data_IF_661860699009
#
_entry.id   IF_661860699009
#
_cell.length_a   1.000
_cell.length_b   1.000
_cell.length_c   1.000
_cell.angle_alpha   90.00
_cell.angle_beta   90.00
_cell.angle_gamma   90.00
#
_symmetry.space_group_name_H-M   'P 1'
#
loop_
_entity.id
_entity.type
_entity.pdbx_description
1 polymer ?
#
# COMPACT_ATOMS: atom_id res chain seq x y z
N UNK A 1 37.51 -6.79 -6.03
CA UNK A 1 35.54 -7.23 -6.79
C UNK A 1 35.03 -5.91 -6.88
N UNK A 2 35.06 -4.61 -7.08
CA UNK A 2 34.13 -3.72 -7.69
C UNK A 2 34.91 -3.58 -8.79
N UNK A 3 35.72 -3.80 -9.50
CA UNK A 3 36.42 -3.71 -10.50
C UNK A 3 35.66 -5.04 -11.94
N UNK A 4 35.55 -6.20 -11.48
CA UNK A 4 35.13 -7.25 -11.92
C UNK A 4 33.17 -6.82 -12.17
N UNK A 5 32.75 -6.29 -11.12
CA UNK A 5 31.25 -5.82 -11.15
C UNK A 5 30.94 -4.76 -12.21
N UNK A 6 31.46 -3.97 -12.40
CA UNK A 6 31.73 -2.65 -13.46
C UNK A 6 32.18 -3.45 -14.95
N UNK A 7 32.69 -4.54 -15.15
CA UNK A 7 33.29 -4.81 -16.03
C UNK A 7 32.26 -5.93 -16.56
N UNK A 8 31.46 -6.67 -15.61
CA UNK A 8 30.43 -7.49 -16.15
C UNK A 8 29.14 -6.39 -16.19
N UNK A 9 29.13 -5.41 -16.05
CA UNK A 9 27.71 -4.77 -16.48
C UNK A 9 27.70 -3.92 -17.48
N UNK A 10 29.53 -3.75 -17.90
CA UNK A 10 30.03 -2.97 -18.90
C UNK A 10 29.86 -4.12 -20.43
N UNK A 11 29.58 -5.39 -19.87
CA UNK A 11 29.91 -6.19 -20.82
C UNK A 11 28.39 -7.19 -21.09
N UNK A 12 27.82 -6.86 -20.19
CA UNK A 12 26.09 -7.76 -20.43
C UNK A 12 25.26 -6.73 -20.26
N UNK A 13 25.87 -5.17 -20.38
CA UNK A 13 24.41 -4.53 -20.38
C UNK A 13 25.25 -2.99 -21.70
N UNK A 14 23.91 -2.58 -22.42
CA UNK A 14 24.63 -1.90 -23.90
C UNK A 14 24.42 -0.48 -22.29
N UNK A 15 25.76 0.51 -23.12
CA UNK A 15 26.03 1.53 -22.33
C UNK A 15 25.61 2.50 -23.02
N UNK A 16 24.34 2.47 -24.24
CA UNK A 16 23.70 3.45 -25.34
C UNK A 16 22.82 4.63 -24.43
N UNK A 17 22.51 5.43 -25.23
CA UNK A 17 21.47 6.61 -24.31
C UNK A 17 20.13 5.13 -24.67
N UNK A 18 20.07 5.00 -25.54
CA UNK A 18 18.24 4.11 -25.36
C UNK A 18 18.51 3.01 -24.21
N UNK A 19 19.63 2.41 -23.53
CA UNK A 19 19.87 1.72 -22.76
C UNK A 19 19.62 1.95 -21.33
N UNK A 20 20.27 3.05 -21.50
CA UNK A 20 19.96 3.88 -20.13
C UNK A 20 19.21 3.82 -19.62
N UNK A 21 18.19 4.64 -21.21
CA UNK A 21 16.36 4.99 -20.23
C UNK A 21 15.69 3.80 -20.08
N UNK A 22 15.89 2.46 -20.90
CA UNK A 22 15.19 1.48 -20.40
C UNK A 22 15.47 1.21 -19.00
N UNK A 23 16.78 0.84 -18.30
CA UNK A 23 17.58 0.50 -17.24
C UNK A 23 16.53 1.35 -16.50
N UNK A 24 16.06 2.48 -16.36
CA UNK A 24 15.78 3.52 -15.74
C UNK A 24 14.65 3.41 -15.70
N UNK A 25 13.92 3.40 -16.68
CA UNK A 25 12.62 2.62 -16.79
C UNK A 25 11.89 1.30 -15.70
N UNK A 26 12.95 0.32 -16.07
CA UNK A 26 12.65 -0.77 -15.04
C UNK A 26 12.88 -0.92 -13.85
N UNK A 27 14.25 0.09 -13.79
CA UNK A 27 14.21 0.21 -11.81
C UNK A 27 12.65 1.36 -11.41
N UNK A 28 12.73 2.06 -12.05
CA UNK A 28 11.07 3.32 -11.47
C UNK A 28 10.02 1.98 -11.49
N UNK A 29 9.55 1.35 -12.67
CA UNK A 29 8.56 0.52 -12.46
C UNK A 29 8.80 -0.19 -11.27
N UNK A 30 9.92 -1.21 -10.91
CA UNK A 30 9.97 -1.74 -9.42
C UNK A 30 9.86 -0.79 -8.29
N UNK A 31 10.36 0.17 -8.23
CA UNK A 31 10.04 0.77 -7.10
C UNK A 31 8.73 1.26 -6.95
N UNK A 32 7.81 1.85 -7.89
CA UNK A 32 6.55 1.75 -7.90
C UNK A 32 6.06 0.90 -7.30
N UNK A 33 6.28 -0.30 -7.88
CA UNK A 33 5.61 -2.22 -7.33
C UNK A 33 5.58 -1.82 -5.83
N UNK A 34 6.95 -1.76 -5.76
CA UNK A 34 7.41 -2.10 -3.98
C UNK A 34 6.87 -1.19 -3.16
N UNK A 35 6.48 -0.04 -3.55
CA UNK A 35 5.54 1.73 -3.32
C UNK A 35 4.14 1.10 -2.93
N UNK A 36 3.35 0.21 -4.38
CA UNK A 36 1.97 0.07 -4.38
C UNK A 36 1.77 -1.32 -2.99
N UNK A 37 3.00 -2.04 -3.07
CA UNK A 37 3.04 -3.48 -2.34
C UNK A 37 2.76 -2.96 -0.43
N UNK A 38 3.48 -1.78 -0.53
CA UNK A 38 3.41 -1.34 1.05
C UNK A 38 2.67 -0.27 1.19
N UNK A 39 1.77 -0.04 0.41
CA UNK A 39 0.57 0.56 1.28
C UNK A 39 -0.89 0.13 1.63
N UNK A 40 -0.33 -1.73 1.05
CA UNK A 40 -1.59 -2.62 1.45
C UNK A 40 -1.23 -2.58 3.35
N UNK A 41 -2.91 -2.61 3.60
CA UNK A 41 -2.78 -2.79 4.92
C UNK A 41 -3.90 -3.84 5.11
N UNK A 42 -3.67 -4.43 6.27
CA UNK A 42 -4.53 -5.21 6.55
C UNK A 42 -5.12 -4.78 8.35
N UNK A 43 -6.94 -4.28 8.49
CA UNK A 43 -7.30 -4.26 9.83
C UNK A 43 -8.68 -4.84 10.12
N UNK A 44 -8.94 -4.88 11.19
CA UNK A 44 -10.12 -5.61 11.96
C UNK A 44 -11.17 -4.80 11.98
N UNK A 45 -12.46 -5.34 11.31
CA UNK A 45 -13.12 -4.45 11.44
C UNK A 45 -14.45 -4.96 12.35
N UNK A 46 -14.36 -4.31 13.46
CA UNK A 46 -16.01 -5.31 14.70
C UNK A 46 -17.14 -4.21 14.35
N UNK A 47 -18.34 -5.38 13.67
CA UNK A 47 -19.50 -4.36 13.35
C UNK A 47 -20.84 -5.59 13.76
N UNK A 48 -21.19 -4.84 15.12
CA UNK A 48 -22.16 -5.16 15.99
C UNK A 48 -21.55 -6.44 16.51
N UNK A 49 -20.32 -6.73 17.10
CA UNK A 49 -19.54 -7.56 17.58
C UNK A 49 -19.59 -8.56 16.96
N UNK A 50 -19.51 -8.83 16.01
CA UNK A 50 -18.57 -9.61 14.48
C UNK A 50 -17.75 -8.79 14.02
N UNK A 51 -16.52 -9.65 14.03
CA UNK A 51 -15.19 -9.72 13.94
C UNK A 51 -15.31 -9.94 12.43
N UNK A 52 -14.49 -9.13 11.42
CA UNK A 52 -14.01 -9.21 10.15
C UNK A 52 -12.16 -8.82 10.11
N UNK A 53 -12.25 -9.14 9.02
CA UNK A 53 -10.60 -8.96 8.73
C UNK A 53 -10.47 -8.48 7.28
N UNK A 54 -9.87 -7.10 6.36
CA UNK A 54 -10.47 -7.17 5.72
C UNK A 54 -9.32 -6.38 5.30
N UNK A 55 -8.65 -6.17 3.83
CA UNK A 55 -7.04 -5.58 3.38
C UNK A 55 -7.87 -4.38 2.76
N UNK A 56 -7.40 -3.23 3.18
CA UNK A 56 -7.45 -1.87 2.87
C UNK A 56 -6.01 -0.87 2.17
N UNK A 57 -6.04 -0.34 1.21
CA UNK A 57 -5.09 1.21 1.06
C UNK A 57 -5.04 2.30 1.64
N UNK A 58 -6.56 2.45 1.82
CA UNK A 58 -6.74 3.51 2.55
C UNK A 58 -6.09 3.96 3.73
N UNK A 59 -6.06 5.67 3.42
CA UNK A 59 -5.62 6.54 5.17
C UNK A 59 -5.90 6.43 5.85
N UNK A 60 -7.59 6.70 5.84
CA UNK A 60 -8.66 7.09 6.94
C UNK A 60 -9.83 6.01 6.79
N UNK A 61 -10.70 6.37 8.39
CA UNK A 61 -11.31 5.40 8.71
C UNK A 61 -12.60 5.23 7.76
N UNK A 62 -13.27 6.51 7.76
CA UNK A 62 -14.00 7.70 6.44
C UNK A 62 -13.66 6.66 5.27
N UNK A 63 -12.14 6.38 4.63
CA UNK A 63 -12.11 6.02 3.15
C UNK A 63 -12.25 4.25 3.29
N UNK A 64 -11.46 3.92 4.41
CA UNK A 64 -12.09 2.53 4.42
C UNK A 64 -13.50 1.73 4.61
N UNK A 65 -14.42 2.47 5.43
CA UNK A 65 -16.06 2.12 5.38
C UNK A 65 -16.44 2.60 4.33
N UNK A 66 -16.29 3.86 3.22
CA UNK A 66 -17.17 3.78 1.65
C UNK A 66 -16.58 2.64 1.13
N UNK A 67 -15.18 2.02 0.79
CA UNK A 67 -14.76 0.87 0.00
C UNK A 67 -15.21 -0.16 0.46
N UNK A 68 -15.69 -0.36 1.64
CA UNK A 68 -16.23 -1.76 1.81
C UNK A 68 -18.05 -1.65 1.80
N UNK A 69 -18.47 -0.27 1.23
CA UNK A 69 -19.77 -0.48 0.94
C UNK A 69 -20.55 -0.29 2.78
N UNK A 70 -19.51 -0.24 3.59
CA UNK A 70 -20.61 0.07 5.04
C UNK A 70 -20.55 1.60 5.08
N UNK A 71 -22.40 1.73 4.93
CA UNK A 71 -23.11 2.91 5.50
C UNK A 71 -22.95 3.07 7.02
N UNK A 72 -22.58 4.09 7.52
CA UNK A 72 -22.81 4.75 8.99
C UNK A 72 -24.63 5.34 9.26
N UNK A 73 -25.31 4.71 10.02
CA UNK A 73 -26.06 5.48 10.31
C UNK A 73 -25.97 6.88 11.20
N UNK A 74 -26.56 7.34 11.34
CA UNK A 74 -26.84 9.08 12.51
C UNK A 74 -26.31 8.27 13.91
N UNK A 75 -26.98 7.40 14.19
CA UNK A 75 -26.94 7.01 15.39
C UNK A 75 -25.42 6.34 16.13
N UNK A 76 -24.56 5.50 14.50
CA UNK A 76 -23.82 4.82 14.62
C UNK A 76 -22.19 5.34 15.25
N UNK A 77 -21.43 4.46 16.40
CA UNK A 77 -20.46 5.25 16.48
C UNK A 77 -19.60 4.55 16.54
N UNK A 78 -18.50 5.35 15.32
CA UNK A 78 -17.50 4.84 14.82
C UNK A 78 -15.61 5.07 15.80
N UNK A 79 -15.13 4.03 15.57
CA UNK A 79 -13.88 4.22 17.06
C UNK A 79 -12.85 3.53 16.13
N UNK A 80 -11.79 4.10 15.72
CA UNK A 80 -11.16 5.42 15.63
C UNK A 80 -12.27 6.30 14.88
N UNK A 81 -12.17 7.80 15.42
CA UNK A 81 -13.05 8.55 14.51
C UNK A 81 -12.80 8.98 13.13
N UNK A 82 -13.81 8.99 12.06
CA UNK A 82 -14.01 8.60 10.77
C UNK A 82 -12.40 9.60 10.19
N UNK A 83 -11.66 10.01 10.71
CA UNK A 83 -10.46 11.38 10.16
C UNK A 83 -9.45 10.71 10.72
N UNK A 84 -9.54 9.50 11.46
CA UNK A 84 -8.49 9.10 11.98
C UNK A 84 -7.20 8.41 11.19
N UNK A 85 -6.13 8.54 10.88
CA UNK A 85 -5.32 7.55 10.15
C UNK A 85 -5.32 6.02 10.27
N UNK A 86 -5.44 5.42 9.76
CA UNK A 86 -5.25 3.79 9.67
C UNK A 86 -3.92 3.50 9.32
N UNK A 87 -3.27 2.12 9.93
CA UNK A 87 -2.33 1.38 9.42
C UNK A 87 -2.39 0.16 9.74
N UNK A 88 -1.64 -0.55 9.79
CA UNK A 88 -1.33 -1.61 9.92
C UNK A 88 -1.96 -2.37 10.83
N UNK A 89 -3.07 -3.49 10.90
CA UNK A 89 -3.23 -4.32 12.37
C UNK A 89 -4.32 -3.29 13.21
N UNK A 90 -4.68 -2.09 12.32
CA UNK A 90 -5.58 -1.39 13.36
C UNK A 90 -7.19 -2.09 13.19
N UNK A 91 -7.89 -1.84 14.47
CA UNK A 91 -9.16 -2.23 14.72
C UNK A 91 -9.98 -0.72 14.42
N UNK A 92 -11.13 -1.66 13.56
CA UNK A 92 -12.46 -0.21 13.60
C UNK A 92 -13.42 -0.74 14.19
N UNK A 93 -13.96 -0.47 15.40
CA UNK A 93 -15.58 -0.97 15.64
C UNK A 93 -16.59 0.32 15.46
N UNK A 94 -17.76 -0.35 15.13
CA UNK A 94 -18.84 0.09 14.75
C UNK A 94 -20.18 -0.32 15.80
N UNK A 95 -20.70 0.36 16.41
CA UNK A 95 -21.60 0.08 17.44
C UNK A 95 -22.90 1.33 17.14
#
# INVERSE_FOLDING_TARGET
MVEKYKEYLKNNFSNGPKAKILIGAIVATIILSVTFISMRKTITMKIDGEEKTFVTYKGTVKDVLNTNGVEIGPKDKVQPALNSKVSEGDTIAIK
#
